data_IF_828319800579
#
_entry.id   IF_828319800579
#
_cell.length_a   1.000
_cell.length_b   1.000
_cell.length_c   1.000
_cell.angle_alpha   90.00
_cell.angle_beta   90.00
_cell.angle_gamma   90.00
#
_symmetry.space_group_name_H-M   'P 1'
#
loop_
_entity.id
_entity.type
_entity.pdbx_description
1 polymer ?
#
# COMPACT_ATOMS: atom_id res chain seq x y z
N UNK A 1 27.21 8.70 -10.52
CA UNK A 1 26.30 9.21 -10.63
C UNK A 1 24.79 8.75 -9.76
N UNK A 2 24.05 9.59 -8.70
CA UNK A 2 23.37 9.05 -7.95
C UNK A 2 21.88 8.81 -8.83
N UNK A 3 21.46 7.84 -8.74
CA UNK A 3 19.81 7.52 -9.92
C UNK A 3 19.02 8.55 -8.99
N UNK A 4 18.77 8.93 -8.08
CA UNK A 4 17.78 9.74 -7.39
C UNK A 4 18.49 11.33 -7.47
N UNK A 5 19.65 11.43 -7.99
CA UNK A 5 20.07 13.20 -8.05
C UNK A 5 19.09 14.30 -8.89
N UNK A 6 17.84 13.54 -9.51
CA UNK A 6 16.85 14.33 -10.55
C UNK A 6 16.20 14.74 -9.37
N UNK A 7 15.81 13.75 -8.30
CA UNK A 7 15.03 14.50 -7.55
C UNK A 7 15.44 15.70 -6.37
N UNK A 8 16.40 15.51 -6.35
CA UNK A 8 16.92 16.88 -5.53
C UNK A 8 16.55 17.98 -6.23
N UNK A 9 16.02 18.66 -5.91
CA UNK A 9 15.66 20.64 -5.78
C UNK A 9 17.05 21.46 -6.06
N UNK A 10 18.29 20.47 -6.75
CA UNK A 10 19.66 21.15 -6.97
C UNK A 10 19.87 21.51 -8.56
N UNK A 11 18.76 20.88 -9.26
CA UNK A 11 18.94 20.91 -10.79
C UNK A 11 17.88 21.89 -11.00
N UNK A 12 17.88 22.90 -12.14
CA UNK A 12 16.65 23.61 -12.59
C UNK A 12 15.73 22.30 -13.49
N UNK A 13 15.02 22.45 -13.05
CA UNK A 13 14.08 20.79 -14.05
C UNK A 13 13.03 22.38 -14.18
N UNK A 14 12.46 22.24 -15.62
CA UNK A 14 11.77 22.82 -16.45
C UNK A 14 10.35 22.75 -15.75
N UNK A 15 9.62 23.96 -15.98
CA UNK A 15 7.90 23.94 -15.14
C UNK A 15 7.13 22.99 -15.51
N UNK A 16 7.05 22.34 -16.48
CA UNK A 16 6.51 20.99 -17.18
C UNK A 16 6.82 20.21 -16.62
N UNK A 17 8.17 19.47 -16.40
CA UNK A 17 8.62 18.72 -15.45
C UNK A 17 8.20 18.61 -14.10
N UNK A 18 8.47 19.98 -13.29
CA UNK A 18 7.70 20.18 -12.15
C UNK A 18 6.13 19.46 -11.92
N UNK A 19 5.56 20.18 -12.81
CA UNK A 19 4.47 19.90 -12.68
C UNK A 19 3.59 18.33 -12.89
N UNK A 20 5.02 18.02 -13.72
CA UNK A 20 4.43 16.23 -13.91
C UNK A 20 4.97 15.45 -12.55
N UNK A 21 6.11 16.05 -11.95
CA UNK A 21 6.34 15.39 -10.63
C UNK A 21 5.26 15.58 -9.82
N UNK A 22 4.96 16.76 -9.16
CA UNK A 22 4.05 16.94 -8.16
C UNK A 22 2.77 15.94 -8.34
N UNK A 23 2.23 16.25 -9.64
CA UNK A 23 1.38 15.60 -10.48
C UNK A 23 1.14 13.95 -10.11
N UNK A 24 2.39 13.13 -10.09
CA UNK A 24 3.01 12.38 -9.74
C UNK A 24 3.24 11.58 -8.19
N UNK A 25 3.28 12.87 -7.54
CA UNK A 25 3.72 12.99 -5.95
C UNK A 25 2.28 12.27 -5.14
N UNK A 26 3.30 10.76 -5.03
CA UNK A 26 2.30 10.04 -3.97
C UNK A 26 1.73 8.86 -5.05
N UNK A 27 1.95 8.47 -6.17
CA UNK A 27 1.51 7.66 -7.27
C UNK A 27 1.66 6.33 -6.83
N UNK A 28 0.74 5.91 -6.55
CA UNK A 28 0.58 4.02 -5.82
C UNK A 28 1.05 3.12 -6.93
N UNK A 29 2.57 2.72 -6.72
CA UNK A 29 2.99 1.55 -8.20
C UNK A 29 2.60 0.13 -7.52
N UNK A 30 1.78 -0.49 -7.91
CA UNK A 30 2.15 -2.23 -7.74
C UNK A 30 3.18 -3.09 -7.33
N UNK A 31 4.02 -3.60 -6.97
CA UNK A 31 4.99 -4.48 -7.43
C UNK A 31 4.48 -5.93 -7.51
N UNK A 32 4.37 -6.48 -8.42
CA UNK A 32 4.15 -8.07 -8.61
C UNK A 32 4.80 -9.16 -7.27
N UNK A 33 4.65 -10.26 -7.39
CA UNK A 33 5.16 -11.23 -6.37
C UNK A 33 6.78 -11.59 -7.41
N UNK A 34 6.28 -11.36 -8.66
CA UNK A 34 7.96 -11.79 -9.27
C UNK A 34 8.45 -10.72 -10.18
N UNK A 35 9.22 -9.84 -10.34
CA UNK A 35 10.34 -9.14 -10.92
C UNK A 35 10.58 -10.09 -12.03
N UNK A 36 10.81 -9.37 -13.58
CA UNK A 36 11.45 -10.14 -14.57
C UNK A 36 13.09 -9.77 -14.48
N UNK A 37 14.07 -10.54 -14.54
CA UNK A 37 15.44 -10.28 -14.45
C UNK A 37 15.49 -8.99 -14.98
N UNK A 38 15.22 -8.61 -16.39
CA UNK A 38 15.61 -7.52 -16.78
C UNK A 38 15.54 -5.93 -16.34
N UNK A 39 14.35 -5.84 -15.22
CA UNK A 39 13.68 -4.93 -14.24
C UNK A 39 14.58 -5.19 -13.04
N UNK A 40 15.36 -3.95 -13.00
CA UNK A 40 16.14 -3.94 -11.80
C UNK A 40 17.17 -5.72 -10.92
N UNK A 41 16.95 -6.39 -11.98
CA UNK A 41 17.62 -7.63 -11.61
C UNK A 41 17.23 -8.93 -11.49
N UNK A 42 15.86 -8.81 -11.07
CA UNK A 42 14.66 -9.68 -10.50
C UNK A 42 13.83 -8.89 -9.36
N UNK A 43 14.59 -8.11 -8.23
CA UNK A 43 14.80 -7.68 -6.98
C UNK A 43 14.16 -6.44 -7.35
N UNK A 44 13.78 -5.54 -6.16
CA UNK A 44 13.94 -4.16 -5.94
C UNK A 44 14.25 -3.99 -4.76
N UNK A 45 15.78 -3.22 -5.46
CA UNK A 45 16.68 -3.01 -4.51
C UNK A 45 16.69 -1.31 -3.35
N UNK A 46 15.66 -0.55 -3.74
CA UNK A 46 15.09 0.97 -3.17
C UNK A 46 13.99 0.02 -2.08
N UNK A 47 13.64 0.67 -1.37
CA UNK A 47 12.87 0.33 -0.21
C UNK A 47 12.37 1.75 -0.14
N UNK A 48 12.74 2.87 -0.44
CA UNK A 48 11.52 4.01 -0.43
C UNK A 48 12.13 5.37 -1.71
N UNK A 49 11.36 5.43 -2.50
CA UNK A 49 11.20 5.97 -3.61
C UNK A 49 10.75 7.51 -3.15
N UNK A 50 11.26 8.69 -3.43
CA UNK A 50 11.26 10.16 -3.48
C UNK A 50 9.65 10.34 -3.33
N UNK A 51 8.97 10.05 -4.72
CA UNK A 51 7.83 10.16 -5.31
C UNK A 51 7.20 9.21 -5.87
N UNK A 52 7.33 7.73 -5.41
CA UNK A 52 6.42 6.97 -5.98
C UNK A 52 6.15 6.14 -4.19
N UNK A 53 4.71 5.62 -4.24
CA UNK A 53 4.69 4.93 -3.19
C UNK A 53 4.20 3.33 -3.39
N UNK A 54 5.15 2.52 -3.46
CA UNK A 54 5.50 1.21 -3.42
C UNK A 54 4.32 0.42 -2.80
N UNK A 55 3.75 -0.70 -3.46
CA UNK A 55 3.01 -1.88 -2.67
C UNK A 55 3.20 -2.93 -3.05
N UNK A 56 4.04 -3.60 -2.16
CA UNK A 56 4.46 -4.93 -2.55
C UNK A 56 3.26 -6.19 -2.23
N UNK A 57 2.92 -6.87 -3.65
CA UNK A 57 2.26 -8.07 -3.29
C UNK A 57 2.99 -9.25 -2.65
N UNK A 58 4.25 -9.28 -2.95
CA UNK A 58 5.07 -10.36 -2.09
C UNK A 58 5.37 -9.55 -0.67
N UNK A 59 5.02 -10.56 0.40
CA UNK A 59 5.67 -10.34 1.76
C UNK A 59 6.95 -10.45 2.21
N UNK A 60 7.45 -11.36 1.50
CA UNK A 60 9.25 -11.72 1.12
C UNK A 60 10.03 -10.43 0.88
N UNK A 61 9.33 -9.87 0.01
CA UNK A 61 9.89 -8.46 -0.41
C UNK A 61 9.44 -7.11 0.32
N UNK A 62 8.51 -7.00 1.56
CA UNK A 62 8.28 -6.39 2.29
C UNK A 62 8.99 -6.27 3.74
N UNK A 63 9.70 -5.53 4.14
CA UNK A 63 10.41 -5.34 5.63
C UNK A 63 9.30 -5.59 6.82
N UNK A 64 9.95 -6.59 7.82
CA UNK A 64 9.27 -6.94 8.90
C UNK A 64 8.71 -5.63 9.92
N UNK A 65 8.44 -4.75 9.91
CA UNK A 65 7.92 -3.43 10.07
C UNK A 65 6.58 -3.15 9.14
N UNK A 66 6.59 -3.55 7.76
CA UNK A 66 5.83 -3.30 6.60
C UNK A 66 4.35 -4.53 6.90
N UNK A 67 4.95 -5.38 7.42
CA UNK A 67 4.51 -6.75 7.30
C UNK A 67 3.67 -6.87 8.52
N UNK A 68 4.35 -6.82 9.86
CA UNK A 68 3.45 -6.31 11.08
C UNK A 68 2.38 -4.91 10.80
N UNK A 69 2.57 -4.11 10.20
CA UNK A 69 1.86 -3.15 10.14
C UNK A 69 0.38 -3.45 8.80
N UNK A 70 0.67 -4.09 8.12
CA UNK A 70 0.40 -5.15 6.96
C UNK A 70 -1.06 -5.87 8.03
N UNK A 71 -0.38 -7.07 8.75
CA UNK A 71 -1.33 -7.93 9.46
C UNK A 71 -1.79 -7.56 11.14
N UNK A 72 -1.65 -6.21 11.32
CA UNK A 72 -2.44 -5.33 12.14
C UNK A 72 -4.00 -4.63 11.53
N UNK A 73 -3.37 -4.13 10.31
CA UNK A 73 -4.57 -3.50 9.75
C UNK A 73 -5.70 -4.82 9.50
N UNK A 74 -5.30 -5.56 8.92
CA UNK A 74 -6.07 -6.81 8.13
C UNK A 74 -6.84 -7.44 9.73
N UNK A 75 -5.66 -7.53 10.82
CA UNK A 75 -7.20 -8.19 12.38
C UNK A 75 -7.82 -7.49 12.42
N UNK A 76 -7.25 -6.00 12.65
CA UNK A 76 -8.51 -4.80 12.82
C UNK A 76 -9.77 -4.83 11.82
N UNK A 77 -9.43 -5.24 10.52
CA UNK A 77 -10.49 -5.19 9.69
C UNK A 77 -11.48 -6.62 10.14
N UNK A 78 -11.03 -7.37 10.04
CA UNK A 78 -11.35 -9.00 10.37
C UNK A 78 -12.21 -9.17 11.83
N UNK A 79 -11.54 -7.93 12.80
CA UNK A 79 -12.47 -7.65 14.18
C UNK A 79 -13.53 -6.95 13.53
N UNK A 80 -14.11 -5.42 12.77
CA UNK A 80 -14.61 -5.26 12.40
C UNK A 80 -15.81 -6.04 11.95
N UNK A 81 -15.11 -6.67 10.99
CA UNK A 81 -15.90 -7.36 10.53
C UNK A 81 -16.84 -8.37 11.13
N UNK A 82 -16.20 -9.22 11.87
CA UNK A 82 -17.11 -9.48 13.08
C UNK A 82 -18.15 -9.36 13.97
N UNK A 83 -17.56 -8.26 14.24
CA UNK A 83 -18.33 -7.32 15.27
C UNK A 83 -19.53 -7.23 14.33
N UNK A 84 -19.63 -6.48 13.28
CA UNK A 84 -20.52 -6.15 12.74
C UNK A 84 -21.48 -8.03 12.07
N UNK A 85 -20.90 -9.10 11.82
CA UNK A 85 -21.77 -10.17 12.00
C UNK A 85 -22.41 -10.16 13.03
N UNK A 86 -21.73 -10.20 13.93
CA UNK A 86 -22.19 -10.36 15.24
C UNK A 86 -23.40 -9.56 15.69
N UNK A 87 -23.84 -8.09 15.30
CA UNK A 87 -25.02 -7.61 15.74
C UNK A 87 -26.04 -7.70 14.48
N UNK A 88 -25.64 -8.20 13.19
CA UNK A 88 -27.02 -8.62 12.18
C UNK A 88 -27.48 -9.71 12.95
N UNK A 89 -26.51 -10.62 13.32
CA UNK A 89 -27.50 -12.13 13.97
C UNK A 89 -28.04 -12.25 15.26
N UNK A 90 -27.36 -10.81 16.28
CA UNK A 90 -28.32 -10.37 17.22
C UNK A 90 -29.71 -9.92 16.99
N UNK A 91 -30.02 -9.00 15.75
CA UNK A 91 -31.03 -8.17 15.57
C UNK A 91 -31.92 -8.85 14.78
N UNK A 92 -31.02 -10.06 13.97
CA UNK A 92 -31.89 -11.13 13.30
C UNK A 92 -32.84 -12.54 14.76
N UNK A 93 -32.09 -12.74 15.76
CA UNK A 93 -32.71 -13.02 16.74
C UNK A 93 -33.64 -12.27 17.43
N UNK A 94 -33.61 -11.26 18.03
CA UNK A 94 -34.88 -10.38 18.89
C UNK A 94 -35.92 -10.19 17.60
N UNK A 95 -36.00 -9.90 16.46
CA UNK A 95 -37.08 -10.24 15.40
C UNK A 95 -37.64 -11.19 15.40
N UNK A 96 -37.42 -12.30 15.76
CA UNK A 96 -38.28 -13.62 15.68
C UNK A 96 -38.94 -13.89 17.63
N UNK A 97 -38.73 -12.81 17.71
CA UNK A 97 -39.44 -12.91 19.74
C UNK A 97 -40.24 -11.74 19.74
N UNK A 98 -40.56 -10.90 18.74
CA UNK A 98 -41.37 -9.67 18.76
C UNK A 98 -42.58 -9.63 18.16
N UNK A 99 -42.52 -11.24 17.13
CA UNK A 99 -43.60 -11.57 16.68
C UNK A 99 -44.43 -12.57 17.55
N UNK A 100 -44.98 -12.35 18.45
CA UNK A 100 -46.30 -13.21 19.25
C UNK A 100 -46.83 -12.40 19.20
#
# INVERSE_FOLDING_TARGET
MSEFARNLHTNVISSEEFEFIENFKNFEVTIPITLPVWLWGGEVKFRKHSSLRLKFLNSEMMTEEERELKDLKEKREREKEDYYKRRKNGKGIMAQYTRA
#
